data_IF_069064901264
#
_entry.id   IF_069064901264
#
_cell.length_a   1.000
_cell.length_b   1.000
_cell.length_c   1.000
_cell.angle_alpha   90.00
_cell.angle_beta   90.00
_cell.angle_gamma   90.00
#
_symmetry.space_group_name_H-M   'P 1'
#
loop_
_entity.id
_entity.type
_entity.pdbx_description
1 polymer ?
#
# COMPACT_ATOMS: atom_id res chain seq x y z
N UNK A 1 4.06 7.19 30.69
CA UNK A 1 3.14 6.47 30.70
C UNK A 1 3.91 5.00 29.61
N UNK A 2 2.86 4.34 28.92
CA UNK A 2 3.96 3.08 28.08
C UNK A 2 4.19 3.63 26.88
N UNK A 3 5.12 3.41 26.20
CA UNK A 3 6.21 3.04 24.68
C UNK A 3 4.92 3.01 24.64
N UNK A 4 4.56 3.67 22.91
CA UNK A 4 3.69 3.30 21.75
C UNK A 4 4.16 2.87 20.75
N UNK A 5 4.34 2.02 19.83
CA UNK A 5 4.45 1.18 19.08
C UNK A 5 4.34 1.86 17.63
N UNK A 6 4.52 2.42 16.85
CA UNK A 6 4.36 3.24 15.47
C UNK A 6 3.97 2.11 14.58
N UNK A 7 2.86 2.03 13.72
CA UNK A 7 2.52 1.35 12.43
C UNK A 7 2.95 2.00 11.49
N UNK A 8 3.41 0.69 10.17
CA UNK A 8 3.77 1.61 9.35
C UNK A 8 2.77 2.60 9.08
N UNK A 9 1.13 2.82 8.81
CA UNK A 9 0.22 3.48 8.24
C UNK A 9 0.11 5.10 9.19
N UNK A 10 0.60 4.60 10.63
CA UNK A 10 0.50 5.60 11.44
C UNK A 10 1.58 6.83 11.08
N UNK A 11 2.82 6.24 10.61
CA UNK A 11 3.94 6.87 10.18
C UNK A 11 3.40 7.97 9.03
N UNK A 12 3.19 6.95 8.51
CA UNK A 12 2.57 7.81 6.47
C UNK A 12 1.69 8.81 6.61
N UNK A 13 0.51 8.72 8.15
CA UNK A 13 -0.39 9.36 8.31
C UNK A 13 0.44 10.71 9.07
N UNK A 14 1.51 10.99 9.90
CA UNK A 14 2.20 11.82 10.68
C UNK A 14 3.02 12.59 9.95
N UNK A 15 3.72 11.58 8.38
CA UNK A 15 4.29 12.44 7.42
C UNK A 15 3.20 13.07 6.93
N UNK A 16 2.35 13.00 6.41
CA UNK A 16 1.29 13.71 5.25
C UNK A 16 0.83 14.61 5.76
N UNK A 17 0.89 14.90 7.61
CA UNK A 17 0.65 16.13 8.29
C UNK A 17 1.17 16.65 8.46
N UNK A 18 2.61 16.65 8.22
CA UNK A 18 3.74 17.74 8.35
C UNK A 18 3.57 18.35 6.87
N UNK A 19 3.39 17.46 5.62
CA UNK A 19 2.95 18.24 4.41
C UNK A 19 2.62 19.95 4.72
N UNK A 20 3.15 20.71 3.82
CA UNK A 20 2.78 22.18 4.31
C UNK A 20 2.70 22.70 5.05
N UNK A 21 3.36 22.18 5.83
CA UNK A 21 4.07 22.82 7.68
C UNK A 21 5.34 23.37 7.19
N UNK A 22 5.75 24.15 8.20
CA UNK A 22 7.15 24.91 8.64
C UNK A 22 7.94 23.91 8.71
N UNK A 23 9.41 24.52 8.12
CA UNK A 23 10.36 23.78 8.92
C UNK A 23 10.16 23.73 10.57
N UNK A 24 10.21 24.77 10.79
CA UNK A 24 10.03 24.97 12.59
C UNK A 24 9.32 24.30 13.10
N UNK A 25 8.01 24.30 12.77
CA UNK A 25 6.55 23.69 13.13
C UNK A 25 6.98 21.94 12.52
N UNK A 26 7.48 21.56 11.85
CA UNK A 26 7.93 20.23 11.39
C UNK A 26 8.93 19.29 12.44
N UNK A 27 9.97 20.42 12.70
CA UNK A 27 11.00 19.96 13.89
C UNK A 27 10.29 19.35 15.14
N UNK A 28 9.76 20.41 15.60
CA UNK A 28 8.69 20.78 16.90
C UNK A 28 7.81 19.82 17.17
N UNK A 29 7.22 18.90 15.91
CA UNK A 29 6.02 18.48 15.92
C UNK A 29 6.44 16.89 15.90
N UNK A 30 7.93 16.57 15.59
CA UNK A 30 8.49 15.38 15.10
C UNK A 30 8.94 15.66 16.52
N UNK A 31 9.64 16.56 17.38
CA UNK A 31 10.13 15.90 18.66
C UNK A 31 9.31 15.58 19.58
N UNK A 32 8.03 16.35 19.46
CA UNK A 32 6.58 16.12 20.25
C UNK A 32 6.34 14.91 20.54
N UNK A 33 5.76 13.94 18.41
CA UNK A 33 5.50 12.60 18.42
C UNK A 33 6.40 11.95 18.75
N UNK A 34 7.76 12.34 19.18
CA UNK A 34 8.67 11.14 19.45
C UNK A 34 8.66 11.04 20.95
N UNK A 35 8.63 12.05 21.78
CA UNK A 35 8.19 12.28 23.12
C UNK A 35 6.95 11.02 23.22
N UNK A 36 6.13 11.48 22.64
CA UNK A 36 4.87 10.93 23.04
C UNK A 36 4.80 8.83 22.58
N UNK A 37 5.71 8.84 21.27
CA UNK A 37 5.98 7.52 21.30
C UNK A 37 7.01 6.94 22.49
N UNK A 38 7.62 7.66 22.84
CA UNK A 38 8.83 7.05 23.98
C UNK A 38 7.92 7.06 25.45
N UNK A 39 6.78 7.64 25.29
CA UNK A 39 6.12 7.59 26.50
C UNK A 39 6.08 8.61 27.77
N UNK A 40 6.77 9.54 27.33
CA UNK A 40 7.33 11.05 27.99
C UNK A 40 6.06 12.17 28.41
N UNK A 41 5.67 11.82 26.89
CA UNK A 41 4.35 12.94 27.13
C UNK A 41 2.40 11.82 26.33
N UNK A 42 2.04 12.58 27.69
CA UNK A 42 0.70 12.13 27.10
C UNK A 42 -0.06 12.08 26.02
N UNK A 43 -0.26 13.32 24.99
CA UNK A 43 -0.29 13.33 23.87
C UNK A 43 0.46 14.02 22.72
N UNK A 44 0.23 13.48 21.65
CA UNK A 44 0.87 13.98 20.67
C UNK A 44 1.12 15.42 20.54
N UNK A 45 2.23 15.74 19.35
CA UNK A 45 2.27 16.95 19.04
C UNK A 45 0.85 17.69 18.36
N UNK A 46 0.75 19.06 18.92
CA UNK A 46 -0.55 19.99 18.78
C UNK A 46 -0.33 20.44 17.05
N UNK A 47 -1.09 19.99 16.44
CA UNK A 47 -1.13 20.15 15.11
C UNK A 47 -1.51 22.13 14.88
N UNK A 48 -1.92 22.50 16.18
CA UNK A 48 -2.87 23.76 16.17
C UNK A 48 -4.35 23.70 15.71
N UNK A 49 -5.25 24.51 16.34
CA UNK A 49 -6.58 24.36 15.00
C UNK A 49 -6.51 24.12 13.45
N UNK A 50 -7.10 23.10 13.15
CA UNK A 50 -7.16 22.96 11.80
C UNK A 50 -7.90 24.31 11.27
N UNK A 51 -6.89 25.60 11.20
CA UNK A 51 -7.42 26.58 10.33
C UNK A 51 -7.98 25.82 8.77
N UNK A 52 -9.07 25.59 9.14
CA UNK A 52 -9.97 25.10 7.92
C UNK A 52 -9.42 25.66 6.15
N UNK A 53 -8.62 25.38 5.55
CA UNK A 53 -7.66 25.79 4.54
C UNK A 53 -9.53 25.98 3.28
N UNK A 54 -10.94 26.60 3.72
CA UNK A 54 -11.54 26.70 3.49
C UNK A 54 -11.56 27.72 2.79
N UNK A 55 -10.16 28.62 2.04
CA UNK A 55 -10.71 29.28 1.07
C UNK A 55 -9.33 28.99 -0.38
N UNK A 56 -9.52 27.56 -0.29
CA UNK A 56 -9.08 26.92 -2.06
C UNK A 56 -9.88 25.87 -1.98
N UNK A 57 -11.20 26.04 -2.00
CA UNK A 57 -12.34 24.97 -2.36
C UNK A 57 -12.75 25.99 -3.82
N UNK A 58 -11.73 25.89 -4.88
CA UNK A 58 -12.29 25.91 -6.24
C UNK A 58 -13.35 25.14 -6.33
N UNK A 59 -14.78 25.27 -6.22
CA UNK A 59 -15.85 24.77 -6.33
C UNK A 59 -15.48 23.92 -7.83
N UNK A 60 -15.97 22.31 -7.49
CA UNK A 60 -16.48 21.48 -8.52
C UNK A 60 -17.93 22.04 -9.55
N UNK A 61 -17.60 21.96 -10.55
CA UNK A 61 -18.44 21.80 -11.53
C UNK A 61 -17.44 21.57 -12.63
N UNK A 62 -17.75 20.26 -13.07
CA UNK A 62 -18.93 19.74 -13.83
C UNK A 62 -18.97 20.13 -15.53
N UNK A 63 -18.26 20.14 -15.90
CA UNK A 63 -17.95 19.38 -17.56
C UNK A 63 -16.63 18.88 -18.16
N UNK A 64 -16.91 17.45 -18.28
CA UNK A 64 -16.02 16.92 -19.38
C UNK A 64 -16.90 16.51 -20.43
N UNK A 65 -17.81 17.28 -21.24
CA UNK A 65 -17.88 17.21 -22.47
C UNK A 65 -16.96 17.10 -23.47
N UNK A 66 -16.85 15.87 -24.27
CA UNK A 66 -16.30 15.84 -25.56
C UNK A 66 -16.94 14.27 -26.32
N UNK A 67 -17.63 14.60 -26.86
CA UNK A 67 -18.47 13.38 -28.07
C UNK A 67 -16.89 12.16 -28.76
N UNK A 68 -16.79 11.35 -28.53
CA UNK A 68 -16.12 10.58 -29.76
C UNK A 68 -17.59 9.85 -29.93
N UNK A 69 -17.97 9.86 -30.77
CA UNK A 69 -19.16 8.88 -32.03
C UNK A 69 -17.79 7.71 -32.40
N UNK A 70 -17.84 6.66 -31.85
CA UNK A 70 -17.31 5.46 -32.74
C UNK A 70 -18.26 3.89 -31.99
N UNK A 71 -18.49 3.60 -33.44
CA UNK A 71 -19.24 2.51 -33.44
C UNK A 71 -19.17 1.07 -32.61
N UNK A 72 -20.33 0.26 -32.70
CA UNK A 72 -20.18 -0.94 -31.17
C UNK A 72 -19.12 -1.81 -31.94
N UNK A 73 -17.97 -2.23 -31.65
CA UNK A 73 -17.03 -2.99 -32.80
C UNK A 73 -16.82 -4.05 -31.79
N UNK A 74 -16.87 -5.53 -32.44
CA UNK A 74 -17.63 -6.67 -32.03
C UNK A 74 -16.60 -7.32 -31.44
N UNK A 75 -16.62 -8.15 -30.05
CA UNK A 75 -15.62 -9.38 -29.68
C UNK A 75 -14.67 -8.43 -29.11
N UNK A 76 -13.74 -8.19 -27.84
CA UNK A 76 -12.87 -8.54 -27.25
C UNK A 76 -13.03 -9.13 -25.90
N UNK A 77 -11.81 -10.40 -26.04
CA UNK A 77 -12.17 -11.81 -25.09
C UNK A 77 -11.76 -10.65 -23.76
N UNK A 78 -12.68 -11.25 -22.77
CA UNK A 78 -11.94 -10.39 -21.12
C UNK A 78 -10.38 -10.59 -21.46
N UNK A 79 -10.41 -9.42 -20.56
CA UNK A 79 -8.79 -9.23 -20.10
C UNK A 79 -8.53 -10.55 -19.31
N UNK A 80 -7.91 -10.78 -19.31
CA UNK A 80 -6.87 -12.28 -18.83
C UNK A 80 -6.89 -11.49 -17.43
N UNK A 81 -7.22 -11.97 -15.84
CA UNK A 81 -7.16 -11.66 -14.92
C UNK A 81 -5.46 -11.43 -14.71
N UNK A 82 -4.91 -10.35 -13.97
CA UNK A 82 -4.03 -10.17 -13.67
C UNK A 82 -3.44 -10.84 -12.70
N UNK A 83 -2.26 -11.35 -12.51
CA UNK A 83 -1.52 -12.47 -11.32
C UNK A 83 -1.61 -11.39 -10.38
N UNK A 84 -2.00 -11.95 -9.24
CA UNK A 84 -1.35 -11.52 -7.54
C UNK A 84 -0.54 -10.99 -7.56
N UNK A 85 -0.25 -9.90 -7.16
CA UNK A 85 1.51 -9.50 -6.78
C UNK A 85 1.19 -9.16 -4.98
N UNK A 86 2.77 -9.36 -4.50
CA UNK A 86 3.14 -8.98 -3.18
C UNK A 86 2.90 -10.41 -2.81
N UNK A 87 2.36 -9.99 -1.20
CA UNK A 87 2.07 -11.07 -0.36
C UNK A 87 1.57 -12.14 -0.70
N UNK A 88 0.43 -12.48 -1.85
CA UNK A 88 -0.25 -13.09 -2.41
C UNK A 88 0.59 -13.72 -3.11
N UNK A 89 1.10 -13.30 -4.17
CA UNK A 89 2.07 -14.05 -5.53
C UNK A 89 3.20 -14.74 -4.38
N UNK A 90 3.97 -14.48 -3.79
CA UNK A 90 4.73 -15.08 -2.76
C UNK A 90 4.38 -16.46 -2.29
N UNK A 91 2.93 -16.19 -1.61
CA UNK A 91 2.30 -17.72 -0.80
C UNK A 91 1.92 -17.91 -1.46
N UNK A 92 1.36 -18.13 -2.90
CA UNK A 92 1.17 -19.11 -4.42
C UNK A 92 1.71 -19.60 -4.87
N UNK A 93 3.08 -18.54 -4.84
CA UNK A 93 4.58 -19.50 -5.47
C UNK A 93 4.96 -20.55 -4.87
N UNK A 94 4.94 -20.36 -2.81
CA UNK A 94 5.49 -20.79 -2.73
C UNK A 94 4.25 -22.49 -2.23
N UNK A 95 3.22 -22.62 -2.46
CA UNK A 95 2.52 -23.47 -2.55
C UNK A 95 2.35 -24.35 -3.61
N UNK A 96 2.69 -23.56 -4.93
CA UNK A 96 3.43 -24.13 -6.31
C UNK A 96 4.19 -25.02 -6.40
N UNK A 97 5.25 -24.30 -5.93
CA UNK A 97 6.35 -24.94 -5.50
C UNK A 97 6.52 -26.14 -4.52
N UNK A 98 5.95 -26.18 -3.47
CA UNK A 98 5.60 -27.54 -2.78
C UNK A 98 4.61 -28.59 -3.29
N UNK A 99 3.42 -28.27 -4.16
CA UNK A 99 2.74 -29.04 -5.16
C UNK A 99 3.36 -29.80 -5.92
N UNK A 100 4.49 -29.20 -6.67
CA UNK A 100 5.73 -29.74 -7.72
C UNK A 100 6.23 -30.02 -6.90
N UNK A 101 7.22 -30.32 -5.94
CA UNK A 101 7.78 -31.08 -5.11
C UNK A 101 7.39 -32.48 -4.82
N UNK A 102 5.82 -32.31 -4.14
CA UNK A 102 5.31 -33.51 -4.59
C UNK A 102 5.39 -34.00 -5.32
N UNK A 103 5.08 -33.50 -6.46
CA UNK A 103 4.87 -34.52 -7.83
C UNK A 103 6.00 -34.69 -8.30
N UNK A 104 7.31 -34.22 -7.70
CA UNK A 104 8.86 -34.46 -8.19
C UNK A 104 9.24 -35.21 -7.59
N UNK A 105 9.15 -36.33 -6.79
CA UNK A 105 10.06 -36.87 -6.12
C UNK A 105 9.20 -38.60 -6.61
N UNK A 106 9.86 -39.81 -6.49
CA UNK A 106 10.68 -39.90 -8.25
C UNK A 106 9.89 -40.77 -9.13
N UNK A 107 10.55 -40.22 -10.34
CA UNK A 107 10.89 -41.29 -11.39
C UNK A 107 11.95 -42.42 -11.05
N UNK A 108 11.69 -43.52 -10.40
CA UNK A 108 12.59 -44.20 -10.44
C UNK A 108 13.12 -44.65 -11.81
N UNK A 109 14.73 -44.03 -12.25
CA UNK A 109 15.19 -44.46 -13.01
C UNK A 109 15.41 -46.20 -13.57
N UNK A 110 14.05 -46.78 -14.01
CA UNK A 110 14.58 -48.25 -14.16
C UNK A 110 15.49 -48.82 -15.54
N UNK A 111 16.96 -48.67 -15.05
CA UNK A 111 17.71 -49.00 -16.44
C UNK A 111 17.87 -50.27 -16.69
N UNK A 112 17.00 -50.67 -17.63
CA UNK A 112 17.21 -51.79 -18.08
C UNK A 112 18.57 -52.64 -18.28
N UNK A 113 18.95 -53.42 -17.28
CA UNK A 113 20.51 -54.93 -17.19
C UNK A 113 19.84 -55.59 -18.14
N UNK A 114 20.51 -55.82 -19.21
CA UNK A 114 20.90 -57.50 -19.93
C UNK A 114 20.00 -57.90 -20.99
N UNK A 115 20.29 -58.48 -21.91
CA UNK A 115 19.53 -59.53 -23.06
C UNK A 115 20.43 -59.00 -24.46
#
# INVERSE_FOLDING_TARGET
MAAHRETRRERDAFMARLEGRSLGERQRLSMEHRAYMNGERDADGDFGPEESHLETATSAAGTTSLSSTTEPRPLARPPSPRPPLGKDACYLARKASEAMKKRAAPLRLDKPSGG
#
